data_IF_769283204276
#
_entry.id   IF_769283204276
#
_cell.length_a   1.000
_cell.length_b   1.000
_cell.length_c   1.000
_cell.angle_alpha   90.00
_cell.angle_beta   90.00
_cell.angle_gamma   90.00
#
_symmetry.space_group_name_H-M   'P 1'
#
loop_
_entity.id
_entity.type
_entity.pdbx_description
1 polymer ?
#
# COMPACT_ATOMS: atom_id res chain seq x y z
N UNK A 1 -19.86 -8.98 36.09
CA UNK A 1 -20.45 -9.36 35.17
C UNK A 1 -21.34 -8.61 33.92
N UNK A 2 -21.04 -7.85 32.75
CA UNK A 2 -22.22 -7.61 32.17
C UNK A 2 -23.06 -8.73 31.22
N UNK A 3 -24.30 -8.62 31.14
CA UNK A 3 -24.99 -9.57 30.42
C UNK A 3 -24.45 -9.36 28.98
N UNK A 4 -24.48 -10.38 28.21
CA UNK A 4 -24.27 -10.39 26.60
C UNK A 4 -25.55 -9.48 25.92
N UNK A 5 -24.86 -8.02 25.43
CA UNK A 5 -25.53 -7.79 24.60
C UNK A 5 -25.65 -8.24 22.85
N UNK A 6 -26.59 -7.65 22.00
CA UNK A 6 -25.96 -7.60 21.04
C UNK A 6 -26.32 -5.74 20.23
N UNK A 7 -25.71 -5.76 18.92
CA UNK A 7 -25.64 -4.10 18.54
C UNK A 7 -24.43 -3.53 19.08
N UNK A 8 -24.71 -2.25 19.14
CA UNK A 8 -23.35 -1.23 19.49
C UNK A 8 -23.83 -1.31 21.12
N UNK A 9 -22.61 -1.33 21.69
CA UNK A 9 -22.51 -1.48 23.33
C UNK A 9 -21.35 -0.99 24.15
N UNK A 10 -21.29 0.01 25.24
CA UNK A 10 -20.45 0.75 25.97
C UNK A 10 -20.17 -0.21 27.47
N UNK A 11 -19.34 0.47 27.79
CA UNK A 11 -19.15 0.13 29.19
C UNK A 11 -18.32 1.21 29.95
N UNK A 12 -18.84 1.25 31.01
CA UNK A 12 -18.45 2.57 31.53
C UNK A 12 -17.73 2.19 33.19
N UNK A 13 -16.41 2.32 33.41
CA UNK A 13 -15.91 2.10 34.86
C UNK A 13 -15.15 3.50 35.69
N UNK A 14 -16.02 3.50 36.80
CA UNK A 14 -15.59 4.34 37.51
C UNK A 14 -14.88 4.47 38.65
N UNK A 15 -13.58 5.03 38.69
CA UNK A 15 -12.83 4.74 39.61
C UNK A 15 -13.37 6.18 40.88
N UNK A 16 -13.50 6.41 42.29
CA UNK A 16 -13.86 7.34 43.26
C UNK A 16 -12.35 7.39 43.95
N UNK A 17 -11.48 8.49 43.77
CA UNK A 17 -10.34 9.05 44.42
C UNK A 17 -10.77 10.01 45.55
N UNK A 18 -10.33 9.73 46.50
CA UNK A 18 -10.27 10.84 47.29
C UNK A 18 -8.88 11.77 47.68
N UNK A 19 -8.18 12.90 47.47
CA UNK A 19 -6.97 13.43 47.64
C UNK A 19 -7.01 14.39 48.50
N UNK A 20 -5.89 14.48 49.35
CA UNK A 20 -5.77 15.66 50.12
C UNK A 20 -5.33 16.61 49.45
N UNK A 21 -5.07 17.91 49.75
CA UNK A 21 -4.56 19.17 49.29
C UNK A 21 -3.07 19.07 48.81
N UNK A 22 -3.21 19.10 47.39
CA UNK A 22 -1.71 18.92 46.68
C UNK A 22 -1.07 17.64 46.83
N UNK A 23 -2.04 16.88 47.15
CA UNK A 23 -1.92 14.84 46.83
C UNK A 23 -2.19 14.81 45.33
N UNK A 24 -1.26 13.47 45.20
CA UNK A 24 -1.86 12.91 43.43
C UNK A 24 -2.21 11.29 44.06
N UNK A 25 -2.77 11.01 43.62
CA UNK A 25 -3.14 9.50 43.06
C UNK A 25 -2.85 8.89 41.65
N UNK A 26 -2.58 7.76 41.40
CA UNK A 26 -2.20 7.04 40.43
C UNK A 26 -3.22 6.01 40.16
N UNK A 27 -4.10 5.94 39.09
CA UNK A 27 -4.71 4.71 38.77
C UNK A 27 -4.07 3.64 37.77
N UNK A 28 -3.93 2.65 37.67
CA UNK A 28 -3.36 2.03 36.78
C UNK A 28 -4.56 0.98 36.52
N UNK A 29 -4.85 0.70 34.89
CA UNK A 29 -5.64 0.53 33.78
C UNK A 29 -5.46 -0.72 32.74
N UNK A 30 -6.00 -1.72 33.04
CA UNK A 30 -5.38 -2.88 31.42
C UNK A 30 -6.60 -3.59 31.12
N UNK A 31 -6.39 -3.89 29.61
CA UNK A 31 -7.53 -4.82 28.89
C UNK A 31 -6.41 -5.63 28.70
N UNK A 32 -7.15 -6.95 29.03
CA UNK A 32 -6.54 -8.66 28.10
C UNK A 32 -8.00 -8.94 27.10
N UNK A 33 -7.54 -9.09 26.28
CA UNK A 33 -8.12 -9.86 25.23
C UNK A 33 -7.32 -11.27 24.71
N UNK A 34 -8.34 -11.87 24.34
CA UNK A 34 -8.05 -13.31 23.75
C UNK A 34 -9.08 -14.20 23.04
N UNK A 35 -8.73 -15.34 22.66
CA UNK A 35 -9.65 -15.94 22.06
C UNK A 35 -10.45 -17.34 23.18
N UNK A 36 -10.15 -16.95 24.28
CA UNK A 36 -10.84 -17.92 25.21
C UNK A 36 -10.68 -17.25 26.29
N UNK A 37 -11.01 -17.91 27.34
CA UNK A 37 -11.43 -17.47 29.14
C UNK A 37 -9.97 -18.36 29.38
N UNK A 38 -9.49 -19.15 29.42
CA UNK A 38 -8.29 -19.81 29.58
C UNK A 38 -7.24 -18.73 29.14
N UNK A 39 -6.98 -17.86 27.90
CA UNK A 39 -6.12 -17.44 27.29
C UNK A 39 -6.15 -15.54 28.11
N UNK A 40 -7.22 -15.16 28.37
CA UNK A 40 -7.66 -14.28 29.20
C UNK A 40 -7.05 -14.13 30.30
N UNK A 41 -7.82 -14.82 30.82
CA UNK A 41 -6.81 -14.63 32.22
C UNK A 41 -5.75 -15.44 32.66
N UNK A 42 -4.65 -16.12 31.71
CA UNK A 42 -3.18 -16.34 31.36
C UNK A 42 -2.56 -15.02 31.66
N UNK A 43 -3.37 -13.85 30.18
CA UNK A 43 -2.50 -12.97 30.10
C UNK A 43 -2.86 -11.85 31.35
N UNK A 44 -3.80 -12.04 31.68
CA UNK A 44 -4.13 -11.12 32.99
C UNK A 44 -3.53 -11.36 34.19
N UNK A 45 -3.18 -12.70 34.72
CA UNK A 45 -2.23 -13.46 35.58
C UNK A 45 -1.24 -12.70 35.94
N UNK A 46 -0.42 -12.63 34.36
CA UNK A 46 1.10 -11.97 33.93
C UNK A 46 1.03 -11.11 33.90
N UNK A 47 -0.07 -9.78 33.61
CA UNK A 47 0.30 -8.41 33.85
C UNK A 47 -0.18 -8.56 35.42
N UNK A 48 -0.73 -9.07 36.68
CA UNK A 48 -0.46 -8.99 38.02
C UNK A 48 1.11 -9.48 38.73
N UNK A 49 1.16 -10.21 38.07
CA UNK A 49 2.88 -11.22 38.61
C UNK A 49 4.04 -9.85 38.48
N UNK A 50 3.46 -9.15 37.38
CA UNK A 50 4.54 -7.75 37.11
C UNK A 50 4.37 -6.78 37.46
N UNK A 51 4.97 -5.84 38.00
CA UNK A 51 4.79 -4.23 37.84
C UNK A 51 4.28 -3.65 36.50
N UNK A 52 3.38 -2.52 36.68
CA UNK A 52 2.94 -2.08 35.34
C UNK A 52 4.60 -1.19 35.39
N UNK A 53 5.02 -0.74 35.61
CA UNK A 53 6.03 0.17 35.74
C UNK A 53 7.22 -0.70 34.41
N UNK A 54 7.29 -2.23 35.13
CA UNK A 54 8.34 -2.42 34.99
C UNK A 54 7.78 -3.50 32.87
N UNK A 55 6.55 -3.75 33.13
CA UNK A 55 6.07 -3.50 31.50
C UNK A 55 6.26 -1.96 30.70
N UNK A 56 5.86 -1.37 31.28
CA UNK A 56 6.01 -0.06 30.84
C UNK A 56 7.35 0.09 30.05
N UNK A 57 8.31 -0.19 30.99
CA UNK A 57 10.01 -0.05 30.47
C UNK A 57 10.19 -1.41 29.23
N UNK A 58 9.68 -2.40 29.84
CA UNK A 58 9.96 -3.49 28.99
C UNK A 58 9.38 -3.52 26.97
N UNK A 59 8.46 -2.98 27.19
CA UNK A 59 7.60 -2.14 25.96
C UNK A 59 8.80 -0.86 25.75
N UNK A 60 9.13 -0.30 26.07
CA UNK A 60 9.94 1.11 25.98
C UNK A 60 11.50 0.75 25.10
N UNK A 61 11.75 -0.12 26.21
CA UNK A 61 13.12 -0.95 25.57
C UNK A 61 12.69 -1.96 24.49
N UNK A 62 11.73 -2.56 24.10
CA UNK A 62 11.54 -3.18 22.58
C UNK A 62 11.37 -2.15 21.63
N UNK A 63 10.53 -0.88 22.09
CA UNK A 63 10.35 0.35 20.99
C UNK A 63 11.75 0.69 20.83
N UNK A 64 12.70 0.97 21.62
CA UNK A 64 13.99 1.94 21.04
C UNK A 64 14.92 0.79 20.36
N UNK A 65 14.93 -0.89 20.61
CA UNK A 65 15.99 -1.78 20.01
C UNK A 65 15.32 -1.52 18.77
N UNK A 66 14.04 -2.08 18.62
CA UNK A 66 13.40 -2.23 16.92
C UNK A 66 13.29 -0.81 15.96
N UNK A 67 13.56 0.29 16.77
CA UNK A 67 13.78 1.77 15.73
C UNK A 67 15.00 1.84 15.93
N UNK A 68 15.98 0.88 15.96
CA UNK A 68 17.56 1.06 16.20
C UNK A 68 17.83 1.56 14.56
N UNK A 69 17.28 0.40 13.54
CA UNK A 69 17.61 0.60 11.92
C UNK A 69 16.96 2.35 11.09
N UNK A 70 16.30 2.45 11.80
CA UNK A 70 15.14 3.79 11.46
C UNK A 70 16.11 4.88 12.04
N UNK A 71 16.50 4.77 12.88
CA UNK A 71 17.44 6.03 13.81
C UNK A 71 18.63 6.34 13.29
N UNK A 72 19.40 5.15 12.90
CA UNK A 72 20.33 5.25 11.82
C UNK A 72 20.68 5.71 10.75
N UNK A 73 18.98 5.16 9.96
CA UNK A 73 18.88 6.35 8.65
C UNK A 73 18.25 7.57 8.96
N UNK A 74 17.91 7.87 10.55
CA UNK A 74 17.12 9.39 10.51
C UNK A 74 18.05 10.58 10.97
N UNK A 75 19.55 9.90 10.64
CA UNK A 75 20.60 10.97 11.01
C UNK A 75 21.07 11.67 9.78
N UNK A 76 20.83 10.82 8.45
CA UNK A 76 20.93 11.30 7.31
C UNK A 76 19.26 12.29 6.89
N UNK A 77 18.78 12.17 7.70
CA UNK A 77 17.43 13.05 7.61
C UNK A 77 17.56 14.40 7.57
N UNK A 78 17.25 15.25 6.84
CA UNK A 78 16.91 16.56 7.30
C UNK A 78 16.47 16.66 8.34
N UNK A 79 17.13 17.48 9.61
CA UNK A 79 16.70 17.76 10.78
C UNK A 79 14.88 17.80 10.78
N UNK A 80 13.75 19.07 10.22
CA UNK A 80 12.74 19.07 10.60
C UNK A 80 12.13 18.01 10.12
N UNK A 81 12.42 17.11 9.58
CA UNK A 81 11.66 15.64 9.36
C UNK A 81 11.85 14.14 9.55
N UNK A 82 12.81 14.67 11.09
CA UNK A 82 13.85 13.25 11.48
C UNK A 82 12.55 13.04 12.69
N UNK A 83 12.00 13.67 13.01
CA UNK A 83 10.98 12.95 14.08
C UNK A 83 9.60 12.71 13.34
N UNK A 84 9.32 13.20 12.64
CA UNK A 84 8.14 12.49 11.39
C UNK A 84 8.42 11.20 10.81
N UNK A 85 9.55 10.98 10.31
CA UNK A 85 10.21 9.72 9.65
C UNK A 85 10.21 8.60 10.78
N UNK A 86 10.23 8.93 12.23
CA UNK A 86 10.22 7.84 13.52
C UNK A 86 9.01 7.32 13.98
N UNK A 87 8.24 8.72 13.74
CA UNK A 87 7.10 8.27 14.27
C UNK A 87 6.21 7.24 13.20
N UNK A 88 6.48 7.98 11.34
CA UNK A 88 6.10 7.57 10.56
C UNK A 88 6.50 5.39 10.60
N UNK A 89 7.57 5.27 11.17
CA UNK A 89 8.11 3.89 11.14
C UNK A 89 7.32 3.26 12.32
N UNK A 90 6.88 4.36 13.32
CA UNK A 90 6.51 3.38 14.67
C UNK A 90 4.94 2.99 14.59
N UNK A 91 4.24 3.86 13.62
CA UNK A 91 2.95 3.87 12.90
C UNK A 91 3.54 2.58 11.60
N UNK A 92 3.64 2.41 11.04
CA UNK A 92 4.34 1.21 9.76
C UNK A 92 3.77 -0.16 10.92
N UNK A 93 5.18 -0.17 12.27
CA UNK A 93 5.22 -1.63 12.50
C UNK A 93 4.00 -1.96 13.35
N UNK A 94 2.73 -0.75 14.10
CA UNK A 94 2.17 -0.90 15.14
C UNK A 94 0.87 -1.82 14.14
N UNK A 95 0.98 -1.70 13.01
CA UNK A 95 -0.14 -2.08 11.37
C UNK A 95 0.43 -3.65 11.25
N UNK A 96 1.56 -3.81 11.52
CA UNK A 96 1.67 -5.43 11.02
C UNK A 96 1.58 -6.30 12.03
N UNK A 97 0.79 -7.00 12.10
CA UNK A 97 0.96 -8.88 12.47
C UNK A 97 2.66 -9.37 12.84
N UNK A 98 2.01 -10.11 13.72
CA UNK A 98 3.24 -11.36 13.96
C UNK A 98 3.03 -12.43 13.25
N UNK A 99 2.30 -12.44 12.97
CA UNK A 99 2.32 -13.45 11.29
C UNK A 99 2.25 -13.50 9.83
N UNK A 100 2.36 -11.92 9.95
CA UNK A 100 2.61 -10.99 8.58
C UNK A 100 2.17 -10.00 7.88
N UNK A 101 1.08 -10.03 8.85
CA UNK A 101 -0.18 -9.90 7.98
C UNK A 101 -0.40 -7.80 7.82
N UNK A 102 -0.23 -7.39 7.29
CA UNK A 102 -0.13 -5.20 6.85
C UNK A 102 -1.59 -5.22 7.01
N UNK A 103 -2.14 -4.14 8.00
CA UNK A 103 -3.28 -3.55 7.96
C UNK A 103 -3.37 -2.32 7.14
N UNK A 104 -4.35 -1.99 6.35
CA UNK A 104 -3.92 -0.54 5.57
C UNK A 104 -4.64 0.61 6.72
N UNK A 105 -5.40 0.11 7.56
CA UNK A 105 -5.74 0.87 8.57
C UNK A 105 -5.88 0.63 9.99
N UNK A 106 -6.18 1.02 11.86
CA UNK A 106 -6.26 0.51 12.23
C UNK A 106 -7.79 1.89 12.77
N UNK A 107 -7.99 2.72 12.02
CA UNK A 107 -8.93 3.38 12.30
C UNK A 107 -10.54 2.64 12.39
N UNK A 108 -11.20 2.91 13.32
CA UNK A 108 -12.61 2.29 13.34
C UNK A 108 -13.62 3.23 13.43
N UNK A 109 -13.43 4.83 12.40
CA UNK A 109 -14.38 5.71 12.54
C UNK A 109 -15.03 5.47 11.57
N UNK A 110 -14.30 4.49 9.98
CA UNK A 110 -15.72 4.24 9.28
C UNK A 110 -16.82 3.08 9.58
N UNK A 111 -16.73 2.68 10.37
CA UNK A 111 -17.53 1.93 10.92
C UNK A 111 -18.45 2.68 12.03
N UNK A 112 -18.66 3.30 11.98
CA UNK A 112 -19.93 4.37 12.46
C UNK A 112 -20.19 5.04 11.37
N UNK A 113 -19.93 5.21 10.19
CA UNK A 113 -20.98 5.72 9.25
C UNK A 113 -21.41 4.36 8.17
N UNK A 114 -21.86 3.06 8.30
CA UNK A 114 -21.65 1.72 8.01
C UNK A 114 -20.65 1.76 6.45
N UNK A 115 -19.52 2.00 6.55
CA UNK A 115 -18.98 1.55 5.52
C UNK A 115 -17.72 0.47 6.57
N UNK A 116 -17.12 0.40 4.87
CA UNK A 116 -16.12 -1.59 5.94
C UNK A 116 -14.82 -0.34 6.31
N UNK A 117 -14.63 -1.26 7.41
CA UNK A 117 -13.08 -1.00 7.83
C UNK A 117 -11.79 -0.95 7.03
N UNK A 118 -10.93 -0.38 7.56
CA UNK A 118 -9.77 -0.32 7.14
C UNK A 118 -8.48 -1.45 7.68
N UNK A 119 -8.96 -1.99 8.30
CA UNK A 119 -8.82 -3.53 9.24
C UNK A 119 -8.44 -4.62 8.25
N UNK A 120 -8.02 -4.28 6.99
CA UNK A 120 -7.74 -5.43 6.41
C UNK A 120 -6.56 -5.50 6.03
N UNK A 121 -5.72 -6.77 5.59
CA UNK A 121 -4.43 -6.77 4.88
C UNK A 121 -5.08 -6.67 3.28
N UNK A 122 -4.46 -5.46 2.36
CA UNK A 122 -4.60 -5.60 0.98
C UNK A 122 -2.87 -6.31 0.65
N UNK A 123 -2.67 -7.33 0.39
CA UNK A 123 -1.22 -7.59 -0.30
C UNK A 123 -0.50 -6.20 -1.09
N UNK A 124 -1.20 -5.44 -2.01
CA UNK A 124 -0.38 -4.61 -2.65
C UNK A 124 -0.20 -3.41 -1.34
N UNK A 125 -0.64 -2.67 -0.82
CA UNK A 125 -0.72 -2.01 0.40
C UNK A 125 0.27 -2.35 1.57
N UNK A 126 0.43 -3.53 1.61
CA UNK A 126 1.34 -4.38 2.15
C UNK A 126 2.73 -3.77 1.65
N UNK A 127 2.50 -4.27 0.39
CA UNK A 127 4.18 -4.14 -0.90
C UNK A 127 4.86 -2.63 -0.13
N UNK A 128 3.45 -1.82 -0.37
CA UNK A 128 4.04 -0.16 0.00
C UNK A 128 4.56 0.10 0.95
N UNK A 129 4.08 -0.33 1.87
CA UNK A 129 4.43 -0.53 3.79
C UNK A 129 5.74 -1.07 3.70
N UNK A 130 6.00 -2.50 2.99
CA UNK A 130 6.92 -3.38 3.36
C UNK A 130 8.65 -2.49 2.95
N UNK A 131 8.29 -1.98 1.65
CA UNK A 131 9.58 -1.30 0.67
C UNK A 131 9.97 -0.69 1.54
N UNK A 132 10.05 0.72 1.90
CA UNK A 132 10.87 1.42 2.68
C UNK A 132 11.28 1.01 4.13
N UNK A 133 10.78 -0.60 5.03
CA UNK A 133 11.45 -1.35 5.77
C UNK A 133 12.06 -2.16 5.53
N UNK A 134 12.20 -2.51 4.71
CA UNK A 134 13.20 -3.08 3.67
C UNK A 134 14.60 -2.59 3.21
N UNK A 135 14.13 -1.37 2.60
CA UNK A 135 15.34 -0.38 2.51
C UNK A 135 16.31 -0.11 3.82
N UNK A 136 15.46 -0.02 4.91
CA UNK A 136 16.35 0.37 6.11
C UNK A 136 16.50 -0.82 6.63
N UNK A 137 16.36 -2.42 6.20
CA UNK A 137 17.17 -2.98 6.78
C UNK A 137 16.27 -4.10 7.59
N UNK A 138 14.87 -3.88 7.47
CA UNK A 138 13.80 -5.17 8.59
C UNK A 138 13.46 -6.04 8.22
N UNK A 139 13.95 -6.64 7.81
CA UNK A 139 13.85 -7.96 7.12
C UNK A 139 12.44 -9.06 7.24
N UNK A 140 12.61 -9.20 8.85
CA UNK A 140 11.84 -9.93 9.45
C UNK A 140 10.73 -9.90 9.16
N UNK A 141 10.50 -8.47 9.49
CA UNK A 141 8.63 -8.61 8.53
C UNK A 141 8.29 -8.89 7.21
N UNK A 142 9.69 -8.83 6.29
CA UNK A 142 9.21 -8.66 4.74
C UNK A 142 9.10 -9.99 5.01
N UNK A 143 9.53 -11.15 5.40
CA UNK A 143 9.86 -12.56 5.54
C UNK A 143 8.53 -13.26 6.11
N UNK A 144 7.94 -12.64 6.89
CA UNK A 144 6.81 -12.98 8.14
C UNK A 144 5.59 -12.54 6.69
N UNK A 145 5.72 -11.41 5.79
CA UNK A 145 4.30 -11.00 5.23
C UNK A 145 4.67 -11.96 3.84
N UNK A 146 5.88 -12.59 3.42
CA UNK A 146 6.03 -13.29 2.10
C UNK A 146 5.41 -14.96 2.77
N UNK A 147 5.31 -14.84 3.89
CA UNK A 147 5.18 -16.72 4.51
C UNK A 147 3.39 -16.35 4.82
N UNK A 148 3.16 -15.03 5.01
CA UNK A 148 1.73 -14.76 4.99
C UNK A 148 1.04 -15.02 3.77
N UNK A 149 1.60 -14.39 2.40
CA UNK A 149 1.21 -14.51 1.14
C UNK A 149 0.78 -15.90 0.81
N UNK A 150 1.94 -16.65 0.90
CA UNK A 150 2.76 -17.95 0.39
C UNK A 150 1.36 -18.64 0.87
N UNK A 151 0.74 -19.01 2.64
CA UNK A 151 -0.51 -19.93 3.27
C UNK A 151 -1.41 -19.24 2.29
N UNK A 152 -1.62 -17.57 2.12
CA UNK A 152 -3.17 -17.23 1.72
C UNK A 152 -3.25 -17.19 0.56
N UNK A 153 -1.94 -17.64 -0.66
CA UNK A 153 -2.36 -17.54 -2.03
C UNK A 153 -3.22 -18.59 -2.52
N UNK A 154 -4.05 -18.43 -3.31
CA UNK A 154 -5.00 -19.53 -4.00
C UNK A 154 -4.34 -20.97 -4.84
N UNK A 155 -5.00 -21.84 -4.66
CA UNK A 155 -4.53 -22.62 -5.46
C UNK A 155 -4.84 -22.26 -6.92
N UNK A 156 -4.83 -21.17 -7.39
CA UNK A 156 -4.82 -21.02 -8.95
C UNK A 156 -3.33 -19.80 -9.34
N UNK A 157 -2.66 -20.37 -7.70
CA UNK A 157 -1.62 -19.04 -8.10
C UNK A 157 -1.46 -17.55 -7.52
N UNK A 158 -3.00 -16.88 -7.19
CA UNK A 158 -3.58 -15.33 -7.18
C UNK A 158 -3.75 -15.16 -5.59
N UNK A 159 -3.37 -14.22 -5.23
CA UNK A 159 -3.57 -13.07 -4.29
C UNK A 159 -5.27 -12.42 -4.41
N UNK A 160 -6.18 -12.96 -3.20
CA UNK A 160 -7.64 -12.05 -3.45
C UNK A 160 -6.95 -10.55 -3.21
N UNK A 161 -8.47 -10.07 -3.21
CA UNK A 161 -8.50 -8.31 -3.33
C UNK A 161 -7.88 -8.35 -1.31
N UNK A 162 -8.65 -8.43 -0.54
CA UNK A 162 -7.38 -8.58 0.63
C UNK A 162 -8.02 -9.29 1.90
N UNK A 163 -7.46 -9.76 2.71
CA UNK A 163 -7.31 -10.71 4.02
C UNK A 163 -7.39 -9.80 5.58
N UNK A 164 -8.16 -11.13 6.24
CA UNK A 164 -8.41 -10.21 7.50
C UNK A 164 -6.78 -10.64 8.05
N UNK A 165 -6.02 -10.24 8.99
CA UNK A 165 -4.69 -10.46 9.71
C UNK A 165 -4.43 -12.39 9.78
N UNK A 166 -5.60 -13.04 10.18
CA UNK A 166 -5.54 -14.45 9.94
C UNK A 166 -5.54 -15.44 8.78
N UNK A 167 -5.22 -14.29 8.05
CA UNK A 167 -5.03 -15.08 6.57
C UNK A 167 -6.78 -15.35 6.00
N UNK A 168 -7.76 -15.77 6.48
CA UNK A 168 -8.93 -15.71 6.10
C UNK A 168 -9.30 -14.80 5.11
N UNK A 169 -9.90 -14.79 3.72
CA UNK A 169 -10.87 -13.98 2.89
C UNK A 169 -11.33 -12.21 3.86
N UNK A 170 -11.05 -11.43 3.80
CA UNK A 170 -11.84 -9.88 4.04
C UNK A 170 -13.08 -9.99 2.74
N UNK A 171 -13.90 -9.51 3.63
CA UNK A 171 -15.31 -8.80 3.11
C UNK A 171 -15.33 -8.30 1.63
N UNK A 172 -15.73 -8.47 0.51
CA UNK A 172 -15.25 -8.22 -1.01
C UNK A 172 -16.81 -6.88 -1.35
N UNK A 173 -16.16 -5.84 -1.72
CA UNK A 173 -17.75 -5.24 -2.67
C UNK A 173 -17.53 -5.41 -3.98
N UNK A 174 -16.41 -5.99 -4.74
CA UNK A 174 -16.52 -5.95 -5.87
C UNK A 174 -17.24 -7.80 -6.07
N UNK A 175 -17.55 -6.71 -7.72
CA UNK A 175 -19.18 -8.20 -7.97
C UNK A 175 -18.29 -9.16 -8.52
N UNK A 176 -18.83 -10.92 -8.93
CA UNK A 176 -18.40 -11.66 -9.85
C UNK A 176 -18.73 -11.75 -11.17
N UNK A 177 -20.27 -10.52 -10.93
CA UNK A 177 -20.88 -10.72 -12.54
C UNK A 177 -20.13 -9.40 -12.66
N UNK A 178 -19.48 -9.22 -13.93
CA UNK A 178 -18.71 -7.99 -13.85
C UNK A 178 -19.29 -7.22 -15.20
N UNK A 179 -18.64 -6.01 -15.23
CA UNK A 179 -19.66 -4.73 -16.28
C UNK A 179 -19.59 -5.42 -17.70
N UNK A 180 -18.89 -5.82 -18.27
CA UNK A 180 -18.14 -6.62 -19.48
C UNK A 180 -19.39 -7.80 -19.62
N UNK A 181 -19.83 -8.62 -18.56
CA UNK A 181 -20.66 -10.02 -18.96
C UNK A 181 -20.05 -10.84 -18.38
N UNK A 182 -18.59 -11.14 -18.36
CA UNK A 182 -17.69 -11.75 -17.89
C UNK A 182 -18.34 -12.44 -16.12
N UNK A 183 -17.70 -13.54 -16.23
CA UNK A 183 -18.30 -13.96 -14.21
C UNK A 183 -16.54 -15.04 -14.03
N UNK A 184 -15.81 -13.80 -13.14
CA UNK A 184 -15.20 -14.84 -12.68
C UNK A 184 -14.88 -14.28 -10.98
N UNK A 185 -13.98 -14.58 -10.37
CA UNK A 185 -13.40 -13.67 -9.31
C UNK A 185 -12.70 -12.42 -9.58
N UNK A 186 -13.47 -11.66 -8.46
CA UNK A 186 -13.36 -10.35 -8.12
C UNK A 186 -12.14 -9.89 -7.78
N UNK A 187 -10.82 -10.27 -8.25
CA UNK A 187 -9.74 -9.99 -8.40
C UNK A 187 -8.87 -8.42 -8.73
N UNK A 188 -8.18 -7.92 -8.42
CA UNK A 188 -6.95 -6.94 -8.35
C UNK A 188 -5.86 -7.99 -8.59
N UNK A 189 -5.38 -7.65 -10.14
CA UNK A 189 -4.12 -8.45 -10.36
C UNK A 189 -2.67 -8.06 -10.11
N UNK A 190 -2.78 -7.00 -9.44
CA UNK A 190 -1.71 -6.11 -8.65
C UNK A 190 -1.58 -6.54 -7.72
N UNK A 191 -2.16 -6.66 -7.40
CA UNK A 191 -1.88 -7.66 -5.45
C UNK A 191 -1.06 -8.41 -5.82
N UNK A 192 -1.31 -9.48 -6.41
CA UNK A 192 -0.43 -10.57 -6.87
C UNK A 192 0.58 -10.25 -7.46
N UNK A 193 0.67 -9.52 -8.70
CA UNK A 193 2.21 -8.93 -9.41
C UNK A 193 2.91 -8.06 -7.96
N UNK A 194 2.57 -6.63 -7.36
CA UNK A 194 3.39 -6.61 -6.51
C UNK A 194 4.27 -7.02 -5.63
N UNK A 195 3.32 -7.93 -4.66
CA UNK A 195 4.10 -9.14 -4.10
C UNK A 195 5.12 -9.59 -5.01
N UNK A 196 5.08 -10.07 -5.74
CA UNK A 196 5.72 -10.64 -6.87
C UNK A 196 7.16 -10.18 -7.17
N UNK A 197 6.92 -8.75 -7.51
CA UNK A 197 7.90 -8.09 -7.58
C UNK A 197 8.34 -7.61 -6.31
N UNK A 198 8.11 -7.49 -5.18
CA UNK A 198 8.70 -6.83 -4.25
C UNK A 198 9.58 -8.23 -3.38
N UNK A 199 9.22 -9.53 -4.11
CA UNK A 199 9.83 -10.60 -3.20
C UNK A 199 11.00 -10.35 -3.90
N UNK A 200 11.26 -10.54 -5.21
CA UNK A 200 12.35 -10.34 -6.41
C UNK A 200 13.26 -9.56 -5.81
N UNK A 201 12.85 -8.25 -5.24
CA UNK A 201 13.58 -6.87 -4.66
C UNK A 201 14.45 -7.43 -3.74
N UNK A 202 13.41 -8.18 -3.11
CA UNK A 202 14.06 -8.39 -1.33
C UNK A 202 14.84 -9.11 -1.34
N UNK A 203 14.75 -10.41 -2.57
CA UNK A 203 15.90 -11.38 -2.91
C UNK A 203 17.38 -10.76 -3.28
N UNK A 204 17.04 -9.91 -4.37
CA UNK A 204 18.38 -8.76 -4.92
C UNK A 204 19.44 -8.04 -3.93
N UNK A 205 18.11 -7.60 -2.72
CA UNK A 205 18.58 -6.99 -1.88
C UNK A 205 19.44 -7.78 -0.69
N UNK A 206 19.14 -8.58 -0.61
CA UNK A 206 19.47 -9.60 0.49
C UNK A 206 20.72 -11.13 0.24
N UNK A 207 20.13 -11.46 -0.94
CA UNK A 207 21.41 -12.93 -1.77
C UNK A 207 21.10 -14.06 -0.74
N UNK A 208 19.69 -14.21 0.13
CA UNK A 208 19.35 -14.86 0.77
C UNK A 208 19.12 -16.25 0.51
N UNK A 209 19.71 -17.66 -0.14
CA UNK A 209 19.26 -18.59 -0.74
C UNK A 209 18.50 -19.05 -0.01
N UNK A 210 18.08 -19.19 1.42
CA UNK A 210 17.36 -19.39 2.26
C UNK A 210 15.66 -19.68 2.03
N UNK A 211 15.60 -18.01 1.22
CA UNK A 211 14.44 -17.33 0.77
C UNK A 211 14.23 -18.18 -0.14
N UNK A 212 15.04 -18.41 -1.12
CA UNK A 212 14.33 -18.84 -2.63
C UNK A 212 13.90 -20.84 -2.50
N UNK A 213 14.71 -21.16 -1.63
CA UNK A 213 14.69 -22.12 -1.40
C UNK A 213 13.09 -22.53 -0.60
N UNK A 214 12.70 -21.95 0.32
CA UNK A 214 11.16 -21.41 0.75
C UNK A 214 10.28 -21.39 -0.02
N UNK A 215 10.53 -19.88 -0.35
CA UNK A 215 9.49 -19.78 -1.31
C UNK A 215 9.21 -19.79 -2.96
N UNK A 216 10.38 -20.27 -3.76
CA UNK A 216 10.69 -20.01 -5.21
C UNK A 216 8.88 -21.33 -5.82
N UNK A 217 9.25 -22.10 -5.28
CA UNK A 217 8.31 -23.16 -5.74
C UNK A 217 7.04 -23.25 -5.28
N UNK A 218 6.78 -22.76 -3.85
CA UNK A 218 5.56 -22.44 -3.29
C UNK A 218 4.83 -20.92 -3.46
N UNK A 219 5.14 -20.15 -3.95
CA UNK A 219 4.68 -18.71 -4.08
C UNK A 219 5.37 -18.32 -5.58
N UNK A 220 6.87 -18.10 -5.55
CA UNK A 220 7.10 -17.75 -7.15
C UNK A 220 6.74 -17.74 -8.26
N UNK A 221 6.48 -19.27 -8.33
CA UNK A 221 6.37 -20.07 -9.73
C UNK A 221 4.90 -20.18 -9.52
N UNK A 222 3.60 -20.29 -8.60
CA UNK A 222 2.44 -19.81 -8.98
C UNK A 222 2.07 -18.54 -9.54
N UNK A 223 2.45 -17.65 -8.50
CA UNK A 223 2.78 -16.69 -8.79
C UNK A 223 2.44 -15.89 -10.44
N UNK A 224 3.58 -16.48 -10.82
CA UNK A 224 4.29 -15.63 -11.97
C UNK A 224 3.65 -16.90 -13.38
N UNK A 225 3.28 -18.07 -13.21
CA UNK A 225 2.52 -18.58 -13.64
C UNK A 225 0.88 -18.08 -13.93
N UNK A 226 0.62 -17.84 -12.79
CA UNK A 226 -0.95 -17.12 -13.06
C UNK A 226 -0.91 -15.91 -13.68
N UNK A 227 -0.10 -14.78 -13.46
CA UNK A 227 0.06 -13.41 -14.32
C UNK A 227 0.57 -13.72 -15.45
N UNK A 228 1.15 -14.84 -16.14
CA UNK A 228 1.50 -15.16 -17.18
C UNK A 228 0.56 -15.78 -18.16
N UNK A 229 -0.60 -16.66 -17.63
CA UNK A 229 -1.66 -16.95 -17.99
C UNK A 229 -2.69 -16.24 -18.19
N UNK A 230 -3.19 -15.20 -17.13
CA UNK A 230 -4.07 -13.89 -17.11
C UNK A 230 -3.62 -12.97 -18.26
N UNK A 231 -3.24 -13.25 -19.42
CA UNK A 231 -3.15 -12.51 -20.45
C UNK A 231 -4.35 -12.85 -21.94
N UNK A 232 -4.66 -11.86 -22.54
CA UNK A 232 -5.50 -11.58 -23.72
C UNK A 232 -4.78 -11.86 -24.56
N UNK A 233 -4.81 -13.25 -25.25
CA UNK A 233 -4.14 -13.74 -26.60
C UNK A 233 -4.18 -12.72 -27.56
N UNK A 234 -5.58 -11.46 -28.09
CA UNK A 234 -5.43 -10.70 -29.51
C UNK A 234 -4.95 -9.22 -28.86
N UNK A 235 -4.67 -8.81 -27.62
CA UNK A 235 -4.16 -7.33 -27.19
C UNK A 235 -2.95 -7.90 -26.59
N UNK A 236 -2.60 -9.22 -26.20
CA UNK A 236 -0.90 -8.94 -24.98
C UNK A 236 -1.20 -8.33 -24.06
N UNK A 237 -2.09 -7.80 -23.72
CA UNK A 237 -2.10 -6.86 -22.46
C UNK A 237 -2.75 -7.99 -20.86
N UNK A 238 -2.50 -7.83 -20.03
CA UNK A 238 -3.56 -8.62 -18.70
C UNK A 238 -5.37 -8.35 -18.91
N UNK A 239 -5.91 -9.26 -18.89
CA UNK A 239 -7.36 -9.74 -18.80
C UNK A 239 -7.19 -8.92 -17.86
N UNK A 240 -9.00 -7.99 -18.26
CA UNK A 240 -9.59 -6.80 -17.24
C UNK A 240 -9.70 -7.61 -16.03
N UNK A 241 -9.37 -6.44 -14.99
CA UNK A 241 -9.43 -7.31 -13.43
C UNK A 241 -9.93 -5.57 -12.55
N UNK A 242 -10.01 -5.84 -11.29
CA UNK A 242 -10.34 -4.27 -10.76
C UNK A 242 -9.18 -3.22 -10.59
N UNK A 243 -9.18 -2.19 -10.82
CA UNK A 243 -7.95 -1.25 -11.03
C UNK A 243 -8.10 -1.04 -9.55
N UNK A 244 -6.42 -0.21 -9.81
CA UNK A 244 -5.47 0.13 -8.13
C UNK A 244 -6.78 0.75 -7.08
N UNK A 245 -7.66 1.30 -7.38
CA UNK A 245 -8.83 2.75 -6.54
C UNK A 245 -9.96 1.72 -6.24
N UNK A 246 -10.05 0.24 -6.85
CA UNK A 246 -11.18 -0.43 -6.69
C UNK A 246 -12.55 -0.39 -7.13
N UNK A 247 -12.55 0.28 -7.87
CA UNK A 247 -13.61 0.99 -8.61
C UNK A 247 -14.03 0.54 -10.17
N UNK A 248 -12.82 0.39 -10.75
CA UNK A 248 -13.57 -0.06 -12.28
C UNK A 248 -13.16 -1.59 -12.67
N UNK A 249 -14.04 -1.93 -13.35
CA UNK A 249 -13.27 -3.33 -13.83
C UNK A 249 -13.16 -3.48 -15.33
N UNK A 250 -11.79 -3.29 -15.55
CA UNK A 250 -10.46 -2.71 -17.34
C UNK A 250 -9.39 -3.40 -16.80
N UNK A 251 -8.61 -3.28 -18.19
CA UNK A 251 -7.69 -2.92 -18.10
C UNK A 251 -6.75 -1.85 -17.91
N UNK A 252 -5.59 -1.81 -17.04
CA UNK A 252 -5.13 -0.13 -16.51
C UNK A 252 -3.70 -0.28 -16.68
N UNK A 253 -3.56 0.47 -16.89
CA UNK A 253 -2.11 1.31 -17.23
C UNK A 253 -0.98 0.65 -16.13
N UNK A 254 -1.88 1.16 -14.96
CA UNK A 254 -0.85 0.74 -13.70
C UNK A 254 -0.49 -0.54 -13.32
N UNK A 255 -2.18 -1.58 -13.51
CA UNK A 255 -1.93 -3.24 -13.56
C UNK A 255 -1.15 -3.34 -14.30
N UNK A 256 -0.70 -2.87 -15.71
CA UNK A 256 -0.14 -3.44 -16.65
C UNK A 256 1.11 -3.43 -16.48
N UNK A 257 1.73 -1.99 -16.01
CA UNK A 257 2.73 -1.81 -15.93
C UNK A 257 3.32 -2.98 -14.34
N UNK A 258 2.76 -3.08 -13.11
CA UNK A 258 3.05 -3.97 -12.55
C UNK A 258 3.26 -5.36 -12.63
N UNK A 259 2.29 -6.12 -13.72
CA UNK A 259 2.52 -7.17 -13.89
C UNK A 259 3.53 -7.83 -14.97
N UNK A 260 3.61 -6.43 -15.69
CA UNK A 260 5.18 -6.53 -16.90
C UNK A 260 6.57 -6.64 -15.75
N UNK A 261 6.45 -5.76 -14.98
CA UNK A 261 7.67 -5.69 -14.04
C UNK A 261 8.13 -6.96 -13.38
N UNK A 262 6.83 -7.33 -12.74
CA UNK A 262 6.71 -8.75 -11.89
C UNK A 262 7.16 -9.88 -12.53
N UNK A 263 6.94 -10.18 -13.60
CA UNK A 263 7.01 -11.33 -14.59
C UNK A 263 8.14 -11.04 -14.83
N UNK A 264 8.89 -9.52 -15.62
CA UNK A 264 10.40 -9.88 -15.75
C UNK A 264 11.43 -9.70 -14.82
N UNK A 265 10.76 -9.58 -13.94
CA UNK A 265 11.69 -9.72 -12.53
C UNK A 265 11.79 -11.18 -11.96
N UNK A 266 10.53 -11.71 -11.88
CA UNK A 266 10.74 -13.02 -12.14
C UNK A 266 11.46 -14.14 -12.74
N UNK A 267 11.19 -13.81 -13.94
CA UNK A 267 12.41 -14.14 -15.15
C UNK A 267 13.58 -14.02 -14.92
N UNK A 268 14.05 -13.04 -14.56
CA UNK A 268 15.27 -12.61 -13.38
C UNK A 268 15.96 -14.09 -13.05
N UNK A 269 14.73 -14.27 -12.08
CA UNK A 269 15.15 -14.82 -10.85
C UNK A 269 14.79 -16.35 -11.15
N UNK A 270 13.88 -16.94 -12.02
CA UNK A 270 14.38 -18.33 -12.64
C UNK A 270 15.86 -18.04 -13.08
N UNK A 271 16.36 -17.27 -13.71
CA UNK A 271 17.71 -17.70 -14.36
C UNK A 271 18.48 -17.70 -13.55
N UNK A 272 19.09 -16.91 -12.15
CA UNK A 272 19.68 -17.41 -11.17
C UNK A 272 19.37 -18.82 -10.76
N UNK A 273 18.08 -19.33 -10.73
CA UNK A 273 17.90 -20.98 -10.49
C UNK A 273 17.82 -21.73 -11.27
N UNK A 274 18.53 -21.08 -12.33
CA UNK A 274 18.44 -22.30 -13.72
C UNK A 274 17.30 -22.88 -13.99
N UNK A 275 16.09 -22.54 -14.42
CA UNK A 275 14.83 -22.65 -14.21
C UNK A 275 14.59 -21.58 -15.78
N UNK A 276 15.20 -22.32 -16.74
CA UNK A 276 15.43 -22.21 -17.74
C UNK A 276 13.89 -21.91 -18.68
N UNK A 277 12.78 -23.01 -18.18
CA UNK A 277 11.54 -23.13 -19.04
C UNK A 277 11.16 -21.75 -18.15
N UNK A 278 10.82 -21.51 -16.75
CA UNK A 278 10.24 -20.41 -16.20
C UNK A 278 10.55 -19.18 -16.89
N UNK A 279 12.15 -19.09 -16.85
CA UNK A 279 12.63 -17.70 -17.34
C UNK A 279 12.41 -17.28 -18.99
N UNK A 280 12.56 -18.54 -20.05
CA UNK A 280 11.79 -18.12 -20.82
C UNK A 280 10.56 -18.26 -20.70
N UNK A 281 9.49 -18.23 -20.50
CA UNK A 281 8.13 -18.47 -20.81
C UNK A 281 7.58 -17.09 -19.74
N UNK A 282 8.19 -16.66 -18.82
CA UNK A 282 7.72 -14.80 -18.45
C UNK A 282 8.44 -13.79 -18.63
N UNK A 283 9.61 -14.14 -18.90
CA UNK A 283 9.90 -13.05 -20.21
C UNK A 283 9.68 -12.86 -21.46
N UNK A 284 9.42 -13.39 -22.30
CA UNK A 284 8.09 -13.45 -23.35
C UNK A 284 7.31 -12.48 -23.23
N UNK A 285 6.50 -13.14 -22.23
CA UNK A 285 4.64 -12.68 -21.87
C UNK A 285 5.35 -11.13 -21.47
N UNK A 286 6.27 -10.45 -20.84
CA UNK A 286 6.81 -9.86 -19.90
C UNK A 286 6.80 -8.29 -21.22
N UNK A 287 7.75 -8.92 -22.68
CA UNK A 287 7.88 -8.20 -23.56
C UNK A 287 6.94 -8.24 -24.15
N UNK A 288 6.13 -9.01 -24.01
CA UNK A 288 4.68 -8.79 -25.10
C UNK A 288 3.71 -7.96 -24.99
N UNK A 289 3.60 -7.97 -23.36
CA UNK A 289 2.72 -6.76 -22.25
C UNK A 289 3.78 -5.65 -22.58
N UNK A 290 4.83 -6.17 -22.52
CA UNK A 290 5.30 -3.76 -22.83
C UNK A 290 5.57 -3.83 -24.11
N UNK A 291 5.76 -4.41 -25.08
CA UNK A 291 5.50 -4.30 -26.38
C UNK A 291 3.90 -3.09 -27.06
N UNK A 292 3.28 -4.29 -26.58
CA UNK A 292 1.52 -4.31 -26.31
C UNK A 292 1.32 -3.09 -25.44
N UNK A 293 1.33 -2.43 -24.69
CA UNK A 293 1.34 -1.63 -23.40
C UNK A 293 1.39 -0.07 -24.76
N UNK A 294 3.16 0.54 -24.71
CA UNK A 294 4.01 1.34 -25.63
C UNK A 294 2.14 1.52 -27.00
N UNK A 295 1.85 0.24 -27.75
CA UNK A 295 1.25 1.19 -28.55
C UNK A 295 -0.29 0.92 -28.19
N UNK A 296 -0.89 0.81 -27.22
CA UNK A 296 -2.48 1.07 -26.81
C UNK A 296 -2.39 1.73 -25.68
N UNK A 297 -1.39 2.03 -24.81
CA UNK A 297 -1.47 2.63 -23.27
C UNK A 297 -0.86 4.03 -23.21
N UNK A 298 -0.47 4.58 -24.10
CA UNK A 298 -0.22 6.10 -24.63
C UNK A 298 -1.30 6.74 -25.78
N UNK A 299 -1.22 7.87 -25.69
CA UNK A 299 -1.96 9.00 -26.28
C UNK A 299 -1.17 9.94 -27.03
N UNK A 300 -0.69 10.26 -28.00
CA UNK A 300 0.39 10.86 -28.23
C UNK A 300 -0.50 12.32 -29.00
N UNK A 301 -1.63 12.23 -29.38
CA UNK A 301 -2.56 13.53 -29.58
C UNK A 301 -2.52 13.96 -27.77
N UNK A 302 -3.00 13.27 -27.18
CA UNK A 302 -3.56 14.48 -25.65
C UNK A 302 -1.89 13.99 -24.69
N UNK A 303 -1.05 14.03 -25.05
CA UNK A 303 0.16 13.43 -24.76
C UNK A 303 -0.18 12.94 -23.25
N UNK A 304 -0.24 11.66 -23.11
CA UNK A 304 -0.83 11.33 -21.50
C UNK A 304 -1.25 9.68 -21.78
N UNK A 305 -0.92 9.23 -20.86
CA UNK A 305 -1.26 7.85 -20.77
C UNK A 305 -2.54 7.20 -20.24
N UNK A 306 -3.70 6.97 -20.65
CA UNK A 306 -5.00 6.47 -20.69
C UNK A 306 -4.81 5.76 -19.44
N UNK A 307 -5.70 5.81 -18.27
CA UNK A 307 -6.49 4.91 -17.63
C UNK A 307 -6.28 3.50 -17.33
N UNK A 308 -6.78 2.89 -18.92
CA UNK A 308 -6.73 1.90 -19.60
C UNK A 308 -7.48 1.40 -20.41
N UNK A 309 -7.96 0.53 -20.64
CA UNK A 309 -8.94 0.23 -22.16
C UNK A 309 -9.94 -0.37 -21.10
N UNK A 310 -11.15 -0.66 -21.60
CA UNK A 310 -12.91 -0.84 -20.93
C UNK A 310 -12.86 -2.18 -22.06
N UNK A 311 -13.30 -3.33 -21.33
CA UNK A 311 -13.50 -4.31 -22.30
C UNK A 311 -15.64 -4.20 -22.74
N UNK A 312 -15.93 -4.49 -23.37
CA UNK A 312 -17.22 -3.98 -24.36
C UNK A 312 -17.59 -5.74 -24.44
N UNK A 313 -19.03 -6.11 -23.82
CA UNK A 313 -20.12 -7.60 -23.99
C UNK A 313 -19.57 -7.81 -25.30
N UNK A 314 -18.86 -7.36 -26.62
CA UNK A 314 -18.93 -8.27 -27.58
C UNK A 314 -16.99 -8.54 -27.55
N UNK A 315 -16.34 -8.65 -26.57
CA UNK A 315 -15.31 -8.47 -26.55
C UNK A 315 -13.88 -7.54 -26.84
N UNK A 316 -14.46 -6.59 -27.61
CA UNK A 316 -13.73 -5.56 -28.30
C UNK A 316 -13.14 -4.45 -26.87
N UNK A 317 -12.22 -3.62 -27.20
CA UNK A 317 -12.10 -2.80 -26.01
C UNK A 317 -11.97 -0.88 -26.80
N UNK A 318 -12.21 -0.42 -25.92
CA UNK A 318 -12.60 0.83 -25.93
C UNK A 318 -11.16 1.89 -24.49
N UNK A 319 -11.18 2.97 -25.28
CA UNK A 319 -9.91 3.61 -24.21
C UNK A 319 -10.65 4.12 -23.40
N UNK A 320 -10.01 4.35 -22.19
CA UNK A 320 -10.37 5.12 -21.14
C UNK A 320 -9.36 6.58 -20.59
N UNK A 321 -9.71 7.71 -21.49
CA UNK A 321 -8.72 8.31 -21.49
C UNK A 321 -8.57 9.26 -20.32
N UNK A 322 -9.37 8.91 -19.25
CA UNK A 322 -9.30 9.89 -18.22
C UNK A 322 -8.17 10.06 -17.23
N UNK A 323 -7.86 11.09 -17.13
CA UNK A 323 -5.99 11.48 -16.49
C UNK A 323 -5.95 11.05 -15.01
N UNK A 324 -5.07 9.74 -14.95
CA UNK A 324 -5.10 8.84 -13.73
C UNK A 324 -4.07 9.01 -13.47
N UNK A 325 -3.32 9.63 -12.08
CA UNK A 325 -1.89 9.32 -11.43
C UNK A 325 -1.63 8.10 -11.58
N UNK A 326 -2.31 7.04 -11.10
CA UNK A 326 -1.63 6.05 -11.03
C UNK A 326 -0.96 5.36 -12.53
N UNK A 327 -1.65 5.67 -13.80
CA UNK A 327 -1.16 5.36 -14.88
C UNK A 327 0.29 5.65 -14.93
N UNK A 328 0.46 7.09 -14.62
CA UNK A 328 1.83 7.81 -14.78
C UNK A 328 2.73 7.43 -14.31
N UNK A 329 2.41 7.03 -12.52
CA UNK A 329 3.16 6.40 -11.52
C UNK A 329 3.29 5.19 -12.09
N UNK A 330 2.43 4.37 -12.32
CA UNK A 330 2.83 2.94 -12.36
C UNK A 330 4.24 2.72 -13.96
N UNK A 331 3.69 3.60 -15.07
CA UNK A 331 4.93 3.62 -16.03
C UNK A 331 6.17 4.03 -15.34
N UNK A 332 6.17 4.89 -14.69
CA UNK A 332 7.12 5.45 -14.15
C UNK A 332 8.30 4.57 -13.08
N UNK A 333 7.59 4.23 -12.17
CA UNK A 333 8.15 3.56 -10.90
C UNK A 333 8.38 1.64 -11.67
N UNK A 334 7.80 1.07 -12.44
CA UNK A 334 7.91 0.02 -12.93
C UNK A 334 8.56 0.10 -14.23
N UNK A 335 8.55 0.99 -15.32
CA UNK A 335 9.48 1.12 -16.36
C UNK A 335 8.65 0.44 -17.43
N UNK A 336 7.34 0.70 -17.67
CA UNK A 336 6.80 0.02 -18.84
C UNK A 336 6.77 0.95 -19.69
N UNK A 337 7.10 1.88 -19.89
CA UNK A 337 7.36 2.94 -20.87
C UNK A 337 8.60 3.35 -21.30
N UNK A 338 9.60 3.32 -22.42
CA UNK A 338 11.37 3.48 -22.38
C UNK A 338 11.34 5.05 -22.68
N UNK A 339 10.28 5.88 -23.56
CA UNK A 339 10.72 7.14 -23.74
C UNK A 339 10.23 8.09 -22.66
N UNK A 340 11.57 8.51 -22.36
CA UNK A 340 11.36 9.26 -21.05
C UNK A 340 10.61 11.11 -21.47
N UNK A 341 10.81 11.16 -22.72
CA UNK A 341 10.54 12.40 -23.20
C UNK A 341 8.66 12.52 -23.26
N UNK A 342 8.24 11.25 -23.46
CA UNK A 342 6.84 11.25 -23.23
C UNK A 342 6.04 10.66 -22.12
N UNK A 343 7.27 10.25 -21.40
CA UNK A 343 6.46 10.19 -19.55
C UNK A 343 6.61 11.83 -19.20
N UNK A 344 7.69 12.58 -19.47
CA UNK A 344 7.85 14.09 -19.04
C UNK A 344 6.78 14.73 -19.49
N UNK A 345 6.50 14.12 -20.68
CA UNK A 345 4.83 14.73 -21.50
C UNK A 345 3.87 14.70 -20.41
N UNK A 346 3.63 13.58 -20.41
CA UNK A 346 2.25 12.79 -19.52
C UNK A 346 2.27 13.45 -18.24
N UNK A 347 3.05 13.52 -17.53
CA UNK A 347 3.42 14.25 -16.24
C UNK A 347 2.97 15.82 -16.34
N UNK A 348 3.37 16.61 -17.10
CA UNK A 348 3.26 18.26 -17.46
C UNK A 348 1.85 18.20 -17.97
N UNK A 349 0.94 17.18 -18.79
CA UNK A 349 -0.27 17.28 -19.26
C UNK A 349 -0.88 16.88 -18.17
N UNK A 350 -0.40 16.12 -17.09
CA UNK A 350 -1.50 15.22 -15.97
C UNK A 350 -1.31 17.26 -14.99
N UNK A 351 -0.18 17.30 -14.60
CA UNK A 351 -0.29 18.81 -13.62
C UNK A 351 -0.84 19.90 -14.38
N UNK A 352 -0.79 20.27 -15.60
CA UNK A 352 -2.04 21.58 -16.54
C UNK A 352 -3.11 21.34 -15.89
N UNK A 353 -3.55 20.02 -16.44
CA UNK A 353 -5.02 19.37 -16.09
C UNK A 353 -5.82 19.73 -14.61
N UNK A 354 -4.96 19.03 -13.73
CA UNK A 354 -4.77 19.21 -12.15
C UNK A 354 -4.99 20.56 -12.07
N UNK A 355 -5.02 21.22 -12.71
CA UNK A 355 -4.44 22.75 -12.29
C UNK A 355 -3.38 22.99 -11.21
N UNK A 356 -2.39 21.98 -10.99
CA UNK A 356 -1.27 21.66 -9.60
C UNK A 356 -0.47 23.21 -9.80
N UNK A 357 -0.19 23.43 -8.20
CA UNK A 357 0.00 24.78 -7.97
C UNK A 357 1.14 24.20 -6.99
N UNK A 358 2.70 24.55 -7.04
CA UNK A 358 3.62 24.00 -6.17
C UNK A 358 3.86 24.82 -4.48
N UNK A 359 2.84 25.79 -4.52
CA UNK A 359 2.54 26.51 -3.34
C UNK A 359 1.48 25.69 -2.62
N UNK A 360 0.62 24.63 -3.21
CA UNK A 360 -0.56 23.91 -2.14
C UNK A 360 -0.17 22.45 -3.25
N UNK A 361 0.66 21.95 -3.27
CA UNK A 361 0.95 20.61 -3.93
C UNK A 361 0.24 19.20 -3.82
N UNK A 362 -1.23 19.41 -3.47
CA UNK A 362 -1.94 18.72 -3.50
C UNK A 362 -2.60 18.18 -4.69
N UNK A 363 -2.58 16.57 -4.88
CA UNK A 363 -2.82 16.42 -6.21
C UNK A 363 -4.49 15.41 -5.79
N UNK A 364 -5.19 15.25 -6.99
CA UNK A 364 -6.06 14.02 -6.52
C UNK A 364 -5.85 12.73 -7.20
N UNK A 365 -6.62 11.51 -7.19
CA UNK A 365 -5.90 10.58 -8.03
C UNK A 365 -6.23 10.19 -9.65
N UNK A 366 -7.51 10.71 -9.47
CA UNK A 366 -7.92 10.69 -11.16
C UNK A 366 -8.85 11.90 -11.57
N UNK A 367 -9.17 12.33 -13.03
CA UNK A 367 -10.33 13.97 -13.59
C UNK A 367 -11.72 13.46 -12.78
N UNK A 368 -11.95 14.20 -11.97
CA UNK A 368 -13.14 14.44 -11.50
C UNK A 368 -13.27 12.95 -10.19
N UNK A 369 -12.59 12.87 -9.58
CA UNK A 369 -12.53 11.86 -8.52
C UNK A 369 -13.46 12.44 -7.34
N UNK A 370 -14.82 11.67 -7.20
CA UNK A 370 -15.59 11.80 -6.78
C UNK A 370 -15.51 11.28 -5.09
N UNK A 371 -14.85 10.98 -4.45
CA UNK A 371 -14.59 9.56 -3.46
C UNK A 371 -13.91 10.50 -2.65
N UNK A 372 -15.29 10.63 -1.33
CA UNK A 372 -15.11 11.75 -0.21
C UNK A 372 -15.42 12.97 -0.73
N UNK A 373 -15.66 13.27 -2.07
CA UNK A 373 -15.60 15.10 -2.02
C UNK A 373 -16.94 15.71 -0.88
N UNK A 374 -16.58 16.35 -0.65
CA UNK A 374 -17.69 17.40 0.50
C UNK A 374 -18.65 17.96 -0.32
N UNK A 375 -18.98 17.88 -2.22
CA UNK A 375 -20.00 18.18 -2.46
C UNK A 375 -19.90 17.88 -4.01
N UNK A 376 -21.15 17.65 -4.71
CA UNK A 376 -20.81 17.33 -5.90
C UNK A 376 -20.04 17.97 -7.17
N UNK A 377 -19.97 19.62 -6.59
CA UNK A 377 -19.53 20.42 -7.95
C UNK A 377 -18.11 20.86 -7.04
N UNK A 378 -17.75 20.13 -5.59
CA UNK A 378 -16.28 20.44 -4.76
C UNK A 378 -15.34 20.26 -5.74
N UNK A 379 -13.82 20.58 -5.64
CA UNK A 379 -12.90 19.86 -6.43
C UNK A 379 -12.56 18.78 -5.63
N UNK A 380 -11.85 17.56 -6.34
CA UNK A 380 -11.61 16.21 -5.78
C UNK A 380 -10.53 16.63 -4.86
N UNK A 381 -10.41 15.50 -4.05
CA UNK A 381 -9.49 15.40 -2.45
C UNK A 381 -8.46 15.17 -3.39
N UNK A 382 -7.61 15.72 -2.38
CA UNK A 382 -6.28 15.74 -2.45
C UNK A 382 -5.26 14.28 -1.75
N UNK A 383 -5.02 13.42 -2.21
CA UNK A 383 -3.90 12.28 -1.74
C UNK A 383 -2.76 12.25 -1.18
N UNK A 384 -2.16 12.30 -0.20
CA UNK A 384 -0.92 12.02 0.13
C UNK A 384 -0.07 11.36 -0.99
N UNK A 385 -0.43 10.00 -1.13
CA UNK A 385 0.57 9.01 -2.11
C UNK A 385 0.74 9.74 -3.61
N UNK A 386 -0.61 10.36 -3.79
CA UNK A 386 0.01 10.57 -5.21
C UNK A 386 0.88 12.21 -5.06
N UNK A 387 0.80 13.08 -4.36
CA UNK A 387 1.32 13.87 -3.70
C UNK A 387 2.85 13.37 -3.95
N UNK A 388 3.01 12.29 -3.17
CA UNK A 388 4.48 11.86 -2.67
C UNK A 388 5.13 11.22 -4.14
N UNK A 389 4.51 10.61 -5.08
CA UNK A 389 4.37 9.96 -6.10
C UNK A 389 5.15 11.36 -6.89
N UNK A 390 4.65 12.32 -7.10
CA UNK A 390 5.24 13.27 -7.91
C UNK A 390 6.63 13.78 -7.22
N UNK A 391 6.43 13.76 -5.96
CA UNK A 391 7.97 13.82 -5.32
C UNK A 391 8.89 12.83 -5.79
N UNK A 392 8.81 12.24 -5.67
CA UNK A 392 9.51 10.98 -6.40
C UNK A 392 10.40 10.84 -7.37
N UNK A 393 9.09 11.50 -8.89
CA UNK A 393 9.53 11.49 -9.67
C UNK A 393 10.33 12.74 -10.09
N UNK A 394 9.79 13.89 -9.39
CA UNK A 394 10.61 15.36 -9.61
C UNK A 394 12.59 14.91 -9.19
N UNK A 395 12.55 14.01 -7.86
CA UNK A 395 13.92 13.89 -7.53
C UNK A 395 14.43 12.97 -8.60
N UNK A 396 13.61 12.22 -9.51
CA UNK A 396 14.40 11.08 -10.52
C UNK A 396 14.86 11.82 -11.37
N UNK A 397 14.11 13.52 -11.81
CA UNK A 397 14.18 14.41 -12.70
C UNK A 397 15.62 14.98 -12.37
N UNK A 398 15.66 15.21 -10.91
CA UNK A 398 16.94 16.32 -10.46
C UNK A 398 16.68 17.09 -10.02
N UNK A 399 14.90 17.34 -10.04
CA UNK A 399 14.20 18.72 -9.51
C UNK A 399 13.74 18.76 -8.20
N UNK A 400 14.49 18.95 -6.90
CA UNK A 400 14.95 18.00 -5.92
C UNK A 400 14.07 19.54 -4.96
N UNK A 401 14.08 20.72 -5.41
CA UNK A 401 13.70 21.86 -4.93
C UNK A 401 11.54 22.12 -5.59
N UNK A 402 11.25 21.23 -6.32
CA UNK A 402 9.56 20.68 -5.77
C UNK A 402 9.41 19.53 -5.19
N UNK A 403 9.90 18.33 -5.44
CA UNK A 403 9.99 17.42 -4.49
C UNK A 403 10.34 17.67 -2.78
N UNK A 404 10.79 19.13 -2.47
CA UNK A 404 11.44 19.45 -0.77
C UNK A 404 9.96 19.96 -0.75
N UNK A 405 9.55 21.07 -2.07
CA UNK A 405 8.28 21.78 -1.36
C UNK A 405 7.20 20.83 -0.98
N UNK A 406 6.63 19.51 -2.12
CA UNK A 406 5.91 18.46 -1.69
C UNK A 406 6.31 18.01 -0.41
N UNK A 407 7.23 17.39 -0.17
CA UNK A 407 7.77 16.59 1.28
C UNK A 407 7.61 17.66 2.67
N UNK A 408 7.33 18.78 1.89
CA UNK A 408 7.59 20.17 3.07
C UNK A 408 6.12 20.53 3.79
N UNK A 409 5.16 20.24 2.39
CA UNK A 409 3.79 20.29 2.52
C UNK A 409 3.22 19.02 3.52
N UNK A 410 3.59 18.13 2.75
CA UNK A 410 3.01 16.78 3.29
C UNK A 410 3.53 16.58 4.58
N UNK A 411 4.53 16.63 5.14
CA UNK A 411 4.75 17.08 6.69
C UNK A 411 4.41 18.17 7.31
N UNK A 412 3.91 19.08 7.05
CA UNK A 412 3.24 20.43 7.92
C UNK A 412 1.52 19.85 7.64
N UNK A 413 0.98 19.01 6.72
CA UNK A 413 -0.20 18.08 7.36
C UNK A 413 -0.34 16.98 8.46
N UNK A 414 0.64 16.71 8.92
CA UNK A 414 0.62 15.43 9.74
C UNK A 414 0.38 16.26 11.56
N UNK A 415 -0.23 14.82 11.63
CA UNK A 415 -0.77 15.70 13.13
C UNK A 415 0.57 15.37 14.28
N UNK A 416 0.65 16.15 15.40
CA UNK A 416 1.75 16.04 16.35
C UNK A 416 2.05 14.92 16.49
N UNK A 417 1.72 13.93 16.52
CA UNK A 417 2.21 12.48 16.72
C UNK A 417 2.54 12.05 15.10
N UNK A 418 2.63 12.66 14.31
CA UNK A 418 3.07 12.29 13.10
C UNK A 418 2.29 11.25 12.04
N UNK A 419 0.94 11.55 12.48
CA UNK A 419 -0.18 10.71 11.73
C UNK A 419 -0.46 11.54 10.55
N UNK A 420 -0.66 10.63 9.36
CA UNK A 420 -0.89 11.18 7.89
C UNK A 420 -2.16 10.39 7.81
N UNK A 421 -3.97 11.33 7.25
CA UNK A 421 -4.89 10.59 6.52
C UNK A 421 -4.52 9.85 5.10
N UNK A 422 -5.48 9.59 4.57
CA UNK A 422 -5.98 9.02 3.31
C UNK A 422 -5.80 10.41 2.46
N UNK A 423 -6.70 11.27 2.64
CA UNK A 423 -7.08 12.63 1.73
C UNK A 423 -7.23 13.92 2.54
N UNK A 424 -7.07 15.01 1.80
CA UNK A 424 -7.44 16.28 2.68
C UNK A 424 -7.71 16.99 1.73
N UNK A 425 -9.42 17.43 1.70
CA UNK A 425 -10.16 18.22 1.23
C UNK A 425 -9.60 19.44 0.97
N UNK A 426 -9.45 19.74 -0.56
CA UNK A 426 -8.29 20.98 -0.70
C UNK A 426 -9.24 22.87 -0.54
N UNK A 427 -10.76 22.36 -0.25
CA UNK A 427 -11.52 24.01 0.16
C UNK A 427 -11.41 24.17 1.76
N UNK A 428 -11.22 23.50 2.82
CA UNK A 428 -11.11 23.37 3.86
C UNK A 428 -10.19 23.03 4.40
N UNK A 429 -9.32 22.49 4.01
CA UNK A 429 -7.66 21.97 4.45
C UNK A 429 -7.95 20.59 5.76
N UNK A 430 -9.42 19.69 5.81
CA UNK A 430 -9.49 18.96 6.55
C UNK A 430 -9.51 18.00 6.12
N UNK A 431 -9.01 16.55 6.90
CA UNK A 431 -8.56 15.05 6.81
C UNK A 431 -9.79 14.70 6.31
N UNK A 432 -9.43 13.59 5.53
CA UNK A 432 -10.78 12.96 4.65
C UNK A 432 -10.64 11.37 4.83
N UNK A 433 -11.33 10.64 5.01
CA UNK A 433 -11.29 9.13 4.93
C UNK A 433 -10.63 8.67 6.58
N UNK A 434 -9.56 7.66 6.35
CA UNK A 434 -9.12 7.22 7.19
C UNK A 434 -7.69 7.54 7.89
N UNK A 435 -7.32 7.60 9.05
CA UNK A 435 -6.01 8.21 9.95
C UNK A 435 -5.91 7.23 11.01
N UNK A 436 -4.38 6.83 10.84
CA UNK A 436 -3.62 7.02 9.62
C UNK A 436 -3.76 5.98 8.64
N UNK A 437 -3.24 5.93 7.52
CA UNK A 437 -3.66 5.25 6.71
C UNK A 437 -1.77 4.91 6.39
N UNK A 438 -1.58 3.71 6.35
CA UNK A 438 -0.29 3.12 6.35
C UNK A 438 0.58 3.19 4.86
N UNK A 439 -0.33 3.43 4.03
CA UNK A 439 0.21 3.76 3.04
C UNK A 439 0.55 5.17 2.85
N UNK A 440 -0.17 6.15 3.11
CA UNK A 440 0.65 7.67 3.66
C UNK A 440 1.66 7.70 3.48
N UNK A 441 1.91 6.89 5.06
CA UNK A 441 3.22 6.58 5.97
C UNK A 441 4.33 6.31 5.21
N UNK A 442 4.13 5.44 4.58
CA UNK A 442 4.99 4.12 3.61
C UNK A 442 5.64 4.98 2.68
N UNK A 443 4.68 5.87 1.93
CA UNK A 443 5.10 6.90 0.88
C UNK A 443 5.87 8.02 1.28
N UNK A 444 5.26 8.68 2.68
CA UNK A 444 6.32 9.73 2.99
C UNK A 444 7.81 9.01 3.66
N UNK A 445 8.04 7.90 4.16
CA UNK A 445 9.34 7.67 4.52
C UNK A 445 10.18 7.24 3.52
N UNK A 446 9.76 6.57 2.26
CA UNK A 446 9.89 6.24 1.09
C UNK A 446 10.39 7.35 -0.05
N UNK A 447 9.59 8.32 -0.24
CA UNK A 447 10.00 9.49 -0.63
C UNK A 447 11.27 10.35 0.66
N UNK A 448 11.58 10.59 1.75
CA UNK A 448 12.39 10.84 2.04
C UNK A 448 13.98 10.23 1.89
N UNK A 449 13.61 8.35 2.04
CA UNK A 449 14.60 7.43 1.54
C UNK A 449 15.31 7.74 0.65
N UNK A 450 14.59 8.32 -0.53
CA UNK A 450 14.89 8.82 -2.05
C UNK A 450 15.94 10.34 -2.10
N UNK A 451 15.66 11.25 -1.40
CA UNK A 451 16.12 12.20 -0.66
C UNK A 451 17.47 12.39 0.01
N UNK A 452 17.86 11.03 0.52
CA UNK A 452 19.31 10.30 0.72
C UNK A 452 21.06 9.09 0.29
N UNK A 453 19.75 9.01 -0.95
CA UNK A 453 20.26 7.82 -1.60
C UNK A 453 21.26 8.98 -2.49
N UNK A 454 21.04 10.14 -2.90
CA UNK A 454 22.15 11.08 -3.58
C UNK A 454 22.73 11.92 -2.49
#
# INVERSE_FOLDING_TARGET
>A
NSTAEHGRVDSTIRFKLELAGHGSARVNYWLAAGTSLREVLYIHKNIISQTIHKRFEATAKWWRLWLRPAKKVAQRVKPEYRQAFINSTMLLKAHIDKRGAVIASSDGEALNYQRDAYAYCWPRDSVYVLWPLIRMGYTEEAYNFFDFCRRALSPKGYLSHKYRADGALGSSWHSYVHPDGTVSAPIQEDETASVLFLFCQFYNKTSDDTLLQRFYTSMVVPMANFLASYVDSRTHLPKPSYDLWEEHFMVTTYTTATVQAALFAAANLADQRRDEVGAVAWRTVAEDIKQSAQKRLYDPHQKAFRKGLRRNKNGTYTPDDTLDMSAVYGTFIYGLYDNQEDLHRAVQTALERFHFKLETPGLPRYEDDSYYRSAPDAPSNWWFIVSLWLAQYCLECGDENSAQRIISWVASQAWPTGVLSEQIDPVSGRECSVAPLCWSQAEFISTILDTIKR
#
